data_IF_855607313047
#
_entry.id   IF_855607313047
#
_cell.length_a   1.000
_cell.length_b   1.000
_cell.length_c   1.000
_cell.angle_alpha   90.00
_cell.angle_beta   90.00
_cell.angle_gamma   90.00
#
_symmetry.space_group_name_H-M   'P 1'
#
loop_
_entity.id
_entity.type
_entity.pdbx_description
1 polymer ?
#
# COMPACT_ATOMS: atom_id res chain seq x y z
N UNK A 1 28.60 57.30 -25.68
CA UNK A 1 27.65 57.20 -25.53
C UNK A 1 26.73 56.42 -25.30
N UNK A 2 26.24 55.79 -24.39
CA UNK A 2 25.70 54.27 -24.03
C UNK A 2 24.51 54.27 -24.74
N UNK A 3 24.22 53.03 -25.15
CA UNK A 3 22.68 53.04 -26.28
C UNK A 3 21.56 52.60 -25.35
N UNK A 4 20.49 53.35 -26.04
CA UNK A 4 18.80 53.69 -25.12
C UNK A 4 18.05 52.61 -25.20
N UNK A 5 17.71 52.42 -24.35
CA UNK A 5 16.86 51.33 -24.13
C UNK A 5 15.39 51.27 -24.06
N UNK A 6 15.29 50.45 -25.00
CA UNK A 6 13.62 50.34 -25.66
C UNK A 6 12.42 49.81 -24.97
N UNK A 7 11.47 50.97 -24.20
CA UNK A 7 10.48 50.32 -23.36
C UNK A 7 9.62 49.59 -24.29
N UNK A 8 8.99 48.33 -23.42
CA UNK A 8 8.25 47.59 -24.22
C UNK A 8 6.85 48.07 -24.17
N UNK A 9 6.26 48.07 -25.29
CA UNK A 9 4.62 48.28 -25.78
C UNK A 9 3.72 47.68 -24.63
N UNK A 10 2.61 48.55 -23.66
CA UNK A 10 1.38 47.95 -23.52
C UNK A 10 0.80 47.40 -24.13
N UNK A 11 0.38 45.79 -24.77
CA UNK A 11 -0.94 45.56 -25.53
C UNK A 11 -2.04 45.32 -25.07
N UNK A 12 -3.00 46.35 -25.46
CA UNK A 12 -4.15 46.71 -25.11
C UNK A 12 -5.08 45.55 -25.12
N UNK A 13 -5.50 44.62 -23.92
CA UNK A 13 -6.58 43.93 -24.21
C UNK A 13 -7.92 44.42 -24.52
N UNK A 14 -8.37 43.46 -25.37
CA UNK A 14 -9.84 44.08 -26.22
C UNK A 14 -10.33 42.65 -25.63
N UNK A 15 -11.53 42.95 -24.88
CA UNK A 15 -12.10 42.67 -24.01
C UNK A 15 -13.47 42.34 -24.96
N UNK A 16 -13.44 40.78 -25.08
CA UNK A 16 -14.51 40.60 -26.05
C UNK A 16 -15.76 40.37 -25.11
N UNK A 17 -16.65 41.06 -25.82
CA UNK A 17 -18.04 41.46 -25.05
C UNK A 17 -18.80 39.64 -25.18
N UNK A 18 -18.80 39.45 -23.77
CA UNK A 18 -19.93 38.17 -23.47
C UNK A 18 -21.54 37.91 -24.53
N UNK A 19 -21.47 37.02 -25.23
CA UNK A 19 -22.59 37.06 -25.58
C UNK A 19 -23.55 36.65 -24.35
N UNK A 20 -25.28 37.51 -24.41
CA UNK A 20 -25.88 37.48 -22.83
C UNK A 20 -26.51 36.18 -23.47
N UNK A 21 -26.07 34.96 -22.52
CA UNK A 21 -26.99 33.79 -22.76
C UNK A 21 -28.01 33.91 -22.56
N UNK A 22 -28.82 33.54 -23.44
CA UNK A 22 -30.05 32.63 -23.60
C UNK A 22 -30.76 32.00 -22.31
N UNK A 23 -31.80 32.28 -21.63
CA UNK A 23 -32.01 31.72 -20.23
C UNK A 23 -31.96 30.19 -20.26
N UNK A 24 -31.49 29.84 -19.78
CA UNK A 24 -31.88 28.12 -20.42
C UNK A 24 -32.65 27.52 -19.23
N UNK A 25 -33.60 26.57 -19.95
CA UNK A 25 -34.94 26.12 -19.00
C UNK A 25 -34.44 25.88 -17.97
N UNK A 26 -34.86 26.26 -16.60
CA UNK A 26 -34.87 26.05 -15.08
C UNK A 26 -34.85 24.61 -14.94
N UNK A 27 -33.58 23.54 -15.34
CA UNK A 27 -33.73 22.71 -14.60
C UNK A 27 -33.84 22.80 -12.83
N UNK A 28 -34.64 21.97 -12.46
CA UNK A 28 -35.15 21.94 -11.28
C UNK A 28 -33.80 21.18 -10.52
N UNK A 29 -33.10 21.68 -9.96
CA UNK A 29 -31.67 21.09 -9.42
C UNK A 29 -32.35 19.66 -8.24
N UNK A 30 -32.21 18.58 -8.17
CA UNK A 30 -32.08 18.03 -6.94
C UNK A 30 -31.74 18.27 -5.67
N UNK A 31 -32.77 18.17 -4.54
CA UNK A 31 -32.82 18.64 -3.28
C UNK A 31 -32.93 17.35 -2.40
N UNK A 32 -32.21 17.82 -0.90
CA UNK A 32 -32.09 16.78 -0.18
C UNK A 32 -33.59 16.69 0.69
N UNK A 33 -34.04 15.64 0.54
CA UNK A 33 -35.41 15.38 1.04
C UNK A 33 -35.77 14.36 1.82
N UNK A 34 -36.47 14.10 3.04
CA UNK A 34 -36.80 12.30 3.54
C UNK A 34 -37.50 11.11 2.75
N UNK A 35 -37.57 11.48 1.46
CA UNK A 35 -36.87 10.13 0.57
C UNK A 35 -35.71 9.95 0.40
N UNK A 36 -34.39 10.84 0.67
CA UNK A 36 -33.66 10.53 0.45
C UNK A 36 -32.84 9.52 1.14
N UNK A 37 -32.17 8.22 0.54
CA UNK A 37 -31.71 7.08 1.11
C UNK A 37 -30.22 7.44 2.37
N UNK A 38 -30.33 6.85 3.61
CA UNK A 38 -29.18 7.10 4.37
C UNK A 38 -27.87 7.38 3.56
N UNK A 39 -27.75 6.16 3.05
CA UNK A 39 -26.03 6.00 2.01
C UNK A 39 -26.23 7.19 1.37
N UNK A 40 -27.12 7.94 0.48
CA UNK A 40 -26.92 9.14 0.19
C UNK A 40 -27.29 10.10 0.71
N UNK A 41 -27.12 10.27 1.88
CA UNK A 41 -27.23 11.38 2.74
C UNK A 41 -25.85 11.56 3.52
N UNK A 42 -25.21 10.00 3.97
CA UNK A 42 -24.14 9.86 3.97
C UNK A 42 -22.89 10.81 2.89
N UNK A 43 -23.13 10.24 1.80
CA UNK A 43 -22.39 10.78 0.25
C UNK A 43 -22.65 12.16 -0.13
N UNK A 44 -24.16 12.64 0.24
CA UNK A 44 -23.55 14.21 -0.25
C UNK A 44 -23.10 15.27 1.36
N UNK A 45 -22.87 14.07 2.67
CA UNK A 45 -22.32 14.80 3.65
C UNK A 45 -20.78 14.74 3.46
N UNK A 46 -20.38 13.80 3.16
CA UNK A 46 -18.58 14.10 2.11
C UNK A 46 -18.24 14.44 1.25
N UNK A 47 -19.26 14.68 0.44
CA UNK A 47 -19.43 15.33 -0.27
C UNK A 47 -19.19 17.15 0.25
N UNK A 48 -19.67 17.54 0.77
CA UNK A 48 -19.90 19.00 1.44
C UNK A 48 -18.21 18.92 1.93
N UNK A 49 -17.88 17.90 2.28
CA UNK A 49 -16.35 17.96 3.48
C UNK A 49 -15.95 17.24 4.52
N UNK A 50 -17.35 16.79 5.05
CA UNK A 50 -17.62 16.26 6.45
C UNK A 50 -16.89 14.81 6.55
N UNK A 51 -16.44 14.55 7.63
CA UNK A 51 -15.47 13.32 7.79
C UNK A 51 -16.73 12.24 8.08
N UNK A 52 -16.24 11.22 7.18
CA UNK A 52 -17.63 10.13 7.52
C UNK A 52 -17.55 9.85 8.74
N UNK A 53 -16.60 9.97 9.84
CA UNK A 53 -16.36 9.37 11.74
C UNK A 53 -17.39 10.46 12.27
N UNK A 54 -17.55 11.81 11.70
CA UNK A 54 -18.35 12.36 12.71
C UNK A 54 -19.79 12.76 12.35
N UNK A 55 -19.95 11.78 11.20
CA UNK A 55 -21.71 12.10 10.84
C UNK A 55 -22.65 11.13 11.92
N UNK A 56 -24.42 12.17 11.95
CA UNK A 56 -25.00 11.42 12.71
C UNK A 56 -25.45 9.85 12.00
N UNK A 57 -25.67 8.44 13.19
CA UNK A 57 -25.80 7.08 12.33
C UNK A 57 -27.14 7.78 12.22
N UNK A 58 -27.69 8.26 13.15
CA UNK A 58 -29.50 8.52 12.47
C UNK A 58 -30.17 9.23 11.73
N UNK A 59 -30.86 9.02 10.58
CA UNK A 59 -30.86 9.77 9.10
C UNK A 59 -32.25 10.52 9.25
N UNK A 60 -32.78 10.82 10.77
CA UNK A 60 -33.48 11.98 10.98
C UNK A 60 -32.26 13.21 11.42
N UNK A 61 -30.87 12.70 12.15
CA UNK A 61 -30.17 13.55 12.47
C UNK A 61 -29.50 14.40 11.29
N UNK A 62 -29.17 13.06 10.17
CA UNK A 62 -28.46 13.62 8.73
C UNK A 62 -29.07 14.40 8.18
N UNK A 63 -30.33 14.22 7.97
CA UNK A 63 -31.49 15.21 6.96
C UNK A 63 -31.02 16.72 8.27
N UNK A 64 -31.60 16.87 9.39
CA UNK A 64 -31.30 17.58 10.27
C UNK A 64 -30.02 18.64 10.22
N UNK A 65 -28.78 18.08 9.97
CA UNK A 65 -27.24 17.94 9.50
C UNK A 65 -26.81 18.41 8.53
N UNK A 66 -27.65 18.15 7.27
CA UNK A 66 -27.52 18.43 5.79
C UNK A 66 -28.73 19.73 5.50
N UNK A 67 -29.86 20.18 6.58
CA UNK A 67 -30.96 20.56 6.27
C UNK A 67 -31.79 20.91 4.92
N UNK A 68 -32.79 19.97 5.35
CA UNK A 68 -33.80 19.74 4.39
C UNK A 68 -33.93 20.94 3.48
N UNK A 69 -34.20 20.22 1.94
CA UNK A 69 -34.41 21.60 1.22
C UNK A 69 -33.26 22.08 0.41
N UNK A 70 -31.99 21.68 1.04
CA UNK A 70 -30.50 22.31 0.32
C UNK A 70 -30.43 21.33 -1.18
N UNK A 71 -29.52 22.02 -2.09
CA UNK A 71 -29.04 21.11 -2.95
C UNK A 71 -28.55 19.85 -2.94
N UNK A 72 -28.67 19.09 -3.37
CA UNK A 72 -27.92 17.79 -3.20
C UNK A 72 -26.80 17.71 -4.07
N UNK A 73 -25.52 18.18 -3.78
CA UNK A 73 -24.47 18.28 -4.75
C UNK A 73 -24.08 17.07 -5.45
N UNK A 74 -24.25 15.92 -4.99
CA UNK A 74 -24.03 14.90 -5.74
C UNK A 74 -24.89 13.94 -6.66
N UNK A 75 -25.93 14.52 -6.84
CA UNK A 75 -26.73 14.90 -7.94
C UNK A 75 -26.62 15.63 -9.02
N UNK A 76 -25.89 16.94 -9.02
CA UNK A 76 -25.04 17.53 -10.06
C UNK A 76 -24.03 17.46 -10.76
N UNK A 77 -24.56 17.75 -12.10
CA UNK A 77 -23.35 17.24 -13.32
C UNK A 77 -21.70 17.81 -13.13
N UNK A 78 -21.20 18.97 -12.41
CA UNK A 78 -20.51 19.73 -11.68
C UNK A 78 -20.47 18.68 -10.92
N UNK A 79 -20.53 17.72 -9.91
CA UNK A 79 -20.46 16.41 -8.93
C UNK A 79 -19.59 15.70 -9.79
N UNK A 80 -20.06 15.19 -10.70
CA UNK A 80 -19.93 13.72 -11.22
C UNK A 80 -18.50 14.45 -11.86
N UNK A 81 -18.21 15.76 -12.71
CA UNK A 81 -17.12 16.34 -13.41
C UNK A 81 -16.14 15.91 -12.34
N UNK A 82 -16.06 16.54 -10.90
CA UNK A 82 -15.05 16.02 -9.88
C UNK A 82 -14.88 14.86 -9.51
N UNK A 83 -15.70 13.60 -9.60
CA UNK A 83 -15.19 12.37 -10.03
C UNK A 83 -14.46 11.89 -10.67
N UNK A 84 -14.94 12.22 -11.97
CA UNK A 84 -14.21 11.63 -13.21
C UNK A 84 -12.84 12.27 -13.03
N UNK A 85 -12.50 13.54 -12.59
CA UNK A 85 -11.71 14.07 -12.37
C UNK A 85 -10.52 13.34 -11.29
N UNK A 86 -11.21 13.15 -10.38
CA UNK A 86 -10.68 12.67 -9.04
C UNK A 86 -9.95 10.92 -9.66
N UNK A 87 -10.90 10.62 -10.75
CA UNK A 87 -10.58 9.60 -11.43
C UNK A 87 -9.31 9.42 -12.52
N UNK A 88 -9.14 10.17 -13.43
CA UNK A 88 -8.57 10.39 -14.16
C UNK A 88 -6.95 10.97 -13.56
N UNK A 89 -6.81 11.50 -12.22
CA UNK A 89 -5.51 11.97 -11.64
C UNK A 89 -5.28 10.19 -10.86
N UNK A 90 -5.88 9.69 -10.38
CA UNK A 90 -5.60 8.18 -9.63
C UNK A 90 -4.92 7.40 -11.07
N UNK A 91 -5.81 7.14 -12.13
CA UNK A 91 -5.23 6.53 -13.51
C UNK A 91 -4.24 6.81 -13.82
N UNK A 92 -3.76 8.29 -14.16
CA UNK A 92 -2.30 9.19 -14.68
C UNK A 92 -1.45 9.19 -13.31
N UNK A 93 -1.69 8.89 -11.88
CA UNK A 93 -0.78 8.61 -11.19
C UNK A 93 -0.06 7.15 -11.02
N UNK A 94 -1.05 6.11 -11.42
CA UNK A 94 -0.64 4.92 -11.54
C UNK A 94 0.09 4.41 -13.09
N UNK A 95 -0.50 5.24 -14.06
CA UNK A 95 0.36 5.38 -15.89
C UNK A 95 1.46 5.65 -15.00
N UNK A 96 2.01 7.08 -14.51
CA UNK A 96 3.44 7.47 -14.04
C UNK A 96 4.20 6.39 -13.23
N UNK A 97 3.82 6.22 -12.36
CA UNK A 97 4.53 4.78 -11.60
C UNK A 97 5.02 3.78 -12.72
N UNK A 98 3.97 3.41 -13.17
CA UNK A 98 4.64 2.38 -14.47
C UNK A 98 5.57 2.78 -15.52
N UNK A 99 5.39 3.85 -15.97
CA UNK A 99 6.34 4.43 -16.74
C UNK A 99 7.80 4.66 -16.09
N UNK A 100 7.78 5.63 -15.08
CA UNK A 100 9.15 5.22 -14.25
C UNK A 100 9.73 3.78 -14.10
N UNK A 101 8.92 3.02 -13.32
CA UNK A 101 9.99 1.45 -13.08
C UNK A 101 10.40 1.32 -15.02
N UNK A 102 9.61 0.97 -16.15
CA UNK A 102 9.62 0.54 -17.48
C UNK A 102 10.84 1.36 -17.53
N UNK A 103 11.68 1.96 -17.11
CA UNK A 103 13.05 3.12 -18.15
C UNK A 103 14.38 2.25 -17.26
N UNK A 104 14.55 1.10 -16.41
CA UNK A 104 15.62 0.83 -16.43
C UNK A 104 15.82 -0.63 -17.29
N UNK A 105 14.68 -1.22 -17.87
CA UNK A 105 14.93 -2.59 -18.27
C UNK A 105 14.21 -2.56 -19.94
N UNK A 106 15.39 -1.62 -21.13
CA UNK A 106 15.66 -2.25 -22.15
C UNK A 106 16.82 -2.44 -22.94
N UNK A 107 17.28 -3.84 -22.40
CA UNK A 107 18.09 -4.11 -23.32
C UNK A 107 18.39 -6.06 -23.51
N UNK A 108 17.63 -6.66 -23.88
CA UNK A 108 17.75 -8.25 -23.82
C UNK A 108 16.42 -8.71 -24.53
N UNK A 109 15.54 -8.57 -25.37
CA UNK A 109 14.82 -9.83 -26.47
C UNK A 109 15.04 -10.60 -26.22
N UNK A 110 14.22 -11.51 -25.67
CA UNK A 110 14.43 -13.41 -26.12
C UNK A 110 12.91 -13.79 -25.98
N UNK A 111 12.96 -14.56 -26.91
CA UNK A 111 11.71 -15.11 -27.25
C UNK A 111 11.64 -16.58 -26.86
N UNK A 112 11.25 -16.94 -25.60
CA UNK A 112 10.81 -18.43 -25.40
C UNK A 112 9.71 -18.63 -25.11
N UNK A 113 9.10 -20.06 -25.43
CA UNK A 113 7.79 -20.86 -25.41
C UNK A 113 6.99 -21.13 -23.85
N UNK A 114 6.29 -20.11 -23.78
CA UNK A 114 5.46 -20.40 -22.22
C UNK A 114 5.40 -21.85 -22.04
N UNK A 115 6.01 -22.65 -20.82
CA UNK A 115 5.89 -23.30 -20.12
C UNK A 115 5.96 -23.82 -19.08
N UNK A 116 6.39 -23.20 -17.44
CA UNK A 116 7.56 -23.60 -16.38
C UNK A 116 7.96 -22.62 -15.34
N UNK A 117 7.71 -21.10 -15.89
CA UNK A 117 7.93 -20.42 -14.58
C UNK A 117 6.92 -19.40 -14.05
N UNK A 118 6.63 -20.20 -13.27
CA UNK A 118 5.55 -19.60 -12.26
C UNK A 118 5.93 -19.14 -10.93
N UNK A 119 7.22 -19.67 -10.63
CA UNK A 119 7.88 -19.76 -9.82
C UNK A 119 9.26 -18.13 -9.38
N UNK A 120 8.49 -17.16 -10.21
CA UNK A 120 9.38 -15.58 -10.51
C UNK A 120 9.33 -14.56 -9.26
N UNK A 121 7.73 -15.11 -8.63
CA UNK A 121 7.06 -13.83 -8.16
C UNK A 121 7.45 -13.60 -6.95
N UNK A 122 8.21 -15.02 -6.07
CA UNK A 122 8.73 -15.19 -5.11
C UNK A 122 10.40 -15.20 -4.64
N UNK A 123 11.08 -14.90 -5.83
CA UNK A 123 11.91 -14.77 -5.26
C UNK A 123 12.68 -13.93 -4.03
N UNK A 124 13.07 -14.56 -3.20
CA UNK A 124 13.82 -13.88 -1.81
C UNK A 124 14.86 -12.80 -2.17
N UNK A 125 15.80 -13.40 -3.72
CA UNK A 125 16.80 -12.19 -4.22
C UNK A 125 15.87 -11.29 -4.62
N UNK A 126 15.10 -10.75 -4.94
CA UNK A 126 14.53 -9.71 -5.49
C UNK A 126 14.29 -8.83 -4.65
N UNK A 127 15.29 -8.42 -3.10
CA UNK A 127 14.68 -7.26 -1.91
C UNK A 127 16.52 -7.52 -2.23
N UNK A 128 16.55 -6.51 -1.56
CA UNK A 128 18.13 -5.91 -1.27
C UNK A 128 18.18 -6.28 0.53
N UNK A 129 19.51 -6.95 0.79
CA UNK A 129 20.00 -7.57 2.40
C UNK A 129 19.44 -6.20 3.14
N UNK A 130 19.60 -5.19 2.91
CA UNK A 130 19.21 -3.75 3.39
C UNK A 130 17.45 -4.19 3.74
N UNK A 131 16.89 -4.80 3.19
CA UNK A 131 15.00 -4.74 3.28
C UNK A 131 14.88 -6.04 4.28
N UNK A 132 15.98 -7.46 3.62
CA UNK A 132 15.97 -8.99 4.91
C UNK A 132 16.62 -8.62 6.27
N UNK A 133 17.65 -7.67 6.08
CA UNK A 133 18.15 -7.95 7.37
C UNK A 133 18.31 -6.33 7.68
N UNK A 134 17.39 -5.32 8.32
CA UNK A 134 17.56 -4.09 8.07
C UNK A 134 18.58 -3.46 9.31
N UNK A 135 19.16 -2.40 9.30
CA UNK A 135 20.10 -1.85 10.10
C UNK A 135 19.65 -1.68 11.45
N UNK A 136 20.47 -1.22 12.25
CA UNK A 136 20.18 -0.99 13.71
C UNK A 136 19.92 0.19 13.86
N UNK A 137 19.79 1.02 12.85
CA UNK A 137 18.79 2.13 12.94
C UNK A 137 17.46 2.21 12.68
N UNK A 138 17.57 1.53 11.83
CA UNK A 138 15.76 1.01 10.41
C UNK A 138 14.92 0.61 12.02
N UNK A 139 15.93 -0.17 12.80
CA UNK A 139 15.13 -0.83 13.82
C UNK A 139 14.66 0.34 15.05
N UNK A 140 15.08 1.12 15.27
CA UNK A 140 14.77 2.09 16.27
C UNK A 140 13.55 2.87 15.71
N UNK A 141 12.53 3.07 17.01
CA UNK A 141 11.23 3.53 16.57
C UNK A 141 11.78 5.47 16.63
N UNK A 142 12.98 5.72 16.79
CA UNK A 142 13.13 7.07 16.99
C UNK A 142 14.33 7.29 15.67
N UNK A 143 14.33 6.50 14.88
CA UNK A 143 15.46 5.68 14.24
C UNK A 143 15.27 6.37 12.53
N UNK A 144 16.64 6.62 12.33
CA UNK A 144 17.57 7.47 11.32
C UNK A 144 16.84 8.91 11.70
N UNK A 145 17.40 10.15 11.90
CA UNK A 145 17.07 11.48 12.48
C UNK A 145 16.63 11.70 10.53
N UNK A 146 16.61 11.15 10.00
CA UNK A 146 15.92 11.74 8.45
C UNK A 146 14.81 10.44 8.34
N UNK A 147 13.73 10.95 9.07
CA UNK A 147 12.29 10.07 9.44
C UNK A 147 11.38 10.28 7.82
N UNK A 148 11.00 9.67 7.16
CA UNK A 148 10.15 9.01 5.84
C UNK A 148 9.26 8.14 6.03
N UNK A 149 9.54 7.02 6.37
CA UNK A 149 8.31 6.07 6.26
C UNK A 149 8.93 5.24 7.53
N UNK A 150 7.52 4.75 7.74
CA UNK A 150 7.21 3.73 9.28
C UNK A 150 6.96 2.65 8.48
N UNK A 151 7.45 1.33 8.28
CA UNK A 151 6.62 0.08 8.62
C UNK A 151 5.93 -0.27 9.62
N UNK A 152 4.91 -0.59 9.72
CA UNK A 152 4.26 -2.12 10.62
C UNK A 152 3.59 -3.05 10.63
N UNK A 153 3.12 -3.94 11.20
CA UNK A 153 2.37 -4.90 11.13
C UNK A 153 1.29 -4.95 12.57
N UNK A 154 0.86 -5.98 12.36
CA UNK A 154 -0.75 -6.15 13.24
C UNK A 154 -1.01 -7.59 13.17
N UNK A 155 -1.38 -8.05 14.28
CA UNK A 155 -1.64 -9.66 14.28
C UNK A 155 -3.04 -9.51 15.83
N UNK A 156 -3.86 -10.27 14.71
CA UNK A 156 -4.80 -10.53 15.99
C UNK A 156 -6.42 -10.63 15.03
N UNK A 157 -7.62 -11.15 16.16
CA UNK A 157 -8.62 -11.33 15.89
C UNK A 157 -9.59 -10.10 15.43
N UNK A 158 -10.65 -10.19 14.45
CA UNK A 158 -11.56 -8.67 14.55
C UNK A 158 -12.47 -9.10 15.19
N UNK A 159 -13.19 -7.86 15.60
CA UNK A 159 -14.12 -8.02 16.73
C UNK A 159 -15.47 -8.30 15.48
N UNK A 160 -15.28 -10.11 15.35
CA UNK A 160 -16.64 -11.02 14.68
C UNK A 160 -17.73 -11.03 15.61
N UNK A 161 -18.03 -10.52 16.91
CA UNK A 161 -18.53 -11.02 18.28
C UNK A 161 -18.09 -11.96 19.08
N UNK A 162 -17.12 -13.34 18.28
CA UNK A 162 -16.70 -13.80 19.41
C UNK A 162 -14.94 -13.80 19.88
N UNK A 163 -14.68 -13.19 19.43
CA UNK A 163 -13.65 -12.46 19.59
C UNK A 163 -13.20 -11.35 19.96
N UNK A 164 -14.65 -10.44 20.46
CA UNK A 164 -14.59 -9.19 20.64
C UNK A 164 -13.80 -8.93 21.93
N UNK A 165 -13.26 -10.05 23.09
CA UNK A 165 -12.85 -9.55 24.04
C UNK A 165 -11.40 -9.08 24.26
N UNK A 166 -10.17 -9.41 23.07
CA UNK A 166 -9.24 -9.24 23.19
C UNK A 166 -8.99 -7.13 22.63
N UNK A 167 -10.01 -6.53 22.39
CA UNK A 167 -10.18 -5.32 21.82
C UNK A 167 -9.34 -5.44 20.45
N UNK A 168 -8.84 -4.36 19.52
CA UNK A 168 -8.46 -3.82 18.25
C UNK A 168 -7.35 -4.65 18.25
N UNK A 169 -6.63 -5.37 17.38
CA UNK A 169 -5.40 -6.00 17.75
C UNK A 169 -4.14 -4.59 17.70
N UNK A 170 -3.19 -4.70 18.35
CA UNK A 170 -1.96 -4.36 18.78
C UNK A 170 -1.45 -4.02 17.38
N UNK A 171 -0.99 -2.36 16.87
CA UNK A 171 -0.32 -1.96 15.86
C UNK A 171 1.55 -2.15 16.53
N UNK A 172 2.17 -2.94 15.57
CA UNK A 172 3.45 -3.18 15.98
C UNK A 172 4.93 -1.99 15.45
N UNK A 173 5.28 -1.83 15.64
CA UNK A 173 6.40 -1.23 15.08
C UNK A 173 7.14 -2.07 14.28
N UNK A 174 7.93 -2.20 13.00
CA UNK A 174 8.72 -3.10 13.01
C UNK A 174 10.19 -2.26 12.46
N UNK A 175 10.18 -1.45 10.98
CA UNK A 175 11.28 -0.79 10.75
C UNK A 175 11.08 0.65 9.94
N UNK A 176 11.87 2.27 10.07
CA UNK A 176 12.10 2.99 9.36
C UNK A 176 12.48 2.99 8.38
N UNK A 177 12.43 3.89 7.21
CA UNK A 177 13.18 3.85 6.23
C UNK A 177 13.03 5.12 5.36
N UNK A 178 13.70 5.89 4.77
CA UNK A 178 13.75 7.28 3.97
C UNK A 178 13.24 7.02 2.78
N UNK A 179 13.16 6.14 1.87
CA UNK A 179 12.14 6.13 0.40
C UNK A 179 10.90 5.04 1.10
N UNK A 180 9.92 5.59 0.08
CA UNK A 180 8.43 5.00 -0.09
C UNK A 180 9.18 3.40 -0.85
N UNK A 181 10.29 3.49 -1.52
CA UNK A 181 10.18 2.34 -2.03
C UNK A 181 10.97 1.00 -1.18
N UNK A 182 11.58 1.27 -0.31
CA UNK A 182 12.40 0.72 0.42
C UNK A 182 11.41 0.26 1.79
N UNK A 183 10.38 1.15 1.80
CA UNK A 183 9.63 1.15 3.13
C UNK A 183 8.42 0.21 2.47
N UNK A 184 7.81 -0.22 1.22
CA UNK A 184 7.08 -1.15 0.39
C UNK A 184 7.82 -2.09 0.31
N UNK A 185 8.63 -2.11 0.10
CA UNK A 185 9.81 -3.57 -0.51
C UNK A 185 9.77 -4.25 0.96
N UNK A 186 10.28 -3.87 1.86
CA UNK A 186 10.04 -4.35 3.43
C UNK A 186 8.75 -4.86 3.70
N UNK A 187 7.59 -4.05 3.53
CA UNK A 187 6.40 -4.55 4.46
C UNK A 187 5.97 -5.64 3.39
N UNK A 188 6.55 -5.77 1.76
CA UNK A 188 6.14 -7.12 1.26
C UNK A 188 6.69 -7.98 1.62
N UNK A 189 8.05 -8.21 1.90
CA UNK A 189 9.30 -8.94 2.31
C UNK A 189 8.43 -9.34 3.83
N UNK A 190 7.69 -8.64 4.91
CA UNK A 190 7.49 -9.04 6.07
C UNK A 190 6.36 -9.53 6.21
N UNK A 191 5.97 -9.54 5.11
CA UNK A 191 4.14 -9.62 4.83
C UNK A 191 4.27 -11.55 4.39
N UNK A 192 5.25 -11.56 3.41
CA UNK A 192 5.36 -12.75 2.71
C UNK A 192 6.04 -14.23 3.40
N UNK A 193 7.16 -13.28 4.01
CA UNK A 193 8.32 -14.22 4.11
C UNK A 193 8.18 -14.18 6.27
N UNK A 194 7.91 -13.02 6.66
CA UNK A 194 7.95 -13.09 8.12
C UNK A 194 6.54 -12.66 8.90
N UNK A 195 5.53 -13.36 8.39
CA UNK A 195 3.77 -14.13 8.69
C UNK A 195 4.23 -14.60 9.77
N UNK A 196 2.89 -14.72 10.86
CA UNK A 196 2.92 -14.92 12.32
C UNK A 196 2.78 -16.51 11.78
N UNK A 197 2.38 -17.36 10.84
CA UNK A 197 2.14 -18.58 10.85
C UNK A 197 3.24 -19.32 10.39
N UNK A 198 4.14 -18.48 10.13
CA UNK A 198 5.39 -19.43 9.08
C UNK A 198 5.15 -19.59 7.97
N UNK A 199 3.74 -19.32 7.29
CA UNK A 199 3.40 -20.09 5.80
C UNK A 199 5.03 -19.09 4.57
N UNK A 200 4.69 -20.38 3.62
CA UNK A 200 5.41 -20.12 2.25
C UNK A 200 4.66 -18.90 1.46
N UNK A 201 5.15 -17.83 0.78
CA UNK A 201 4.67 -17.10 -0.04
C UNK A 201 3.04 -17.49 -0.95
N UNK A 202 3.85 -18.62 -1.24
CA UNK A 202 3.01 -19.39 -2.39
C UNK A 202 1.85 -20.03 -1.29
N UNK A 203 1.49 -20.44 -0.09
CA UNK A 203 0.81 -20.46 1.23
C UNK A 203 -0.34 -19.57 0.72
N UNK A 204 0.07 -18.42 1.09
CA UNK A 204 -0.61 -17.21 1.67
C UNK A 204 -1.63 -16.63 -0.10
N UNK A 205 -0.83 -17.18 -1.25
CA UNK A 205 -1.75 -16.76 -2.01
C UNK A 205 -2.53 -17.44 -2.96
N UNK A 206 -2.42 -19.14 -2.15
CA UNK A 206 -3.31 -20.02 -2.62
C UNK A 206 -4.49 -20.57 -1.98
N UNK A 207 -4.09 -19.79 -0.36
CA UNK A 207 -5.08 -20.26 0.80
C UNK A 207 -6.43 -19.25 0.86
N UNK A 208 -5.47 -17.89 0.53
CA UNK A 208 -6.17 -16.32 0.98
C UNK A 208 -6.81 -15.49 0.18
N UNK A 209 -7.79 -14.31 0.51
CA UNK A 209 -7.85 -13.44 -0.38
C UNK A 209 -7.19 -12.34 0.09
N UNK A 210 -5.69 -12.44 -0.25
CA UNK A 210 -4.90 -11.06 0.00
C UNK A 210 -5.60 -10.01 -0.28
N UNK A 211 -5.49 -9.34 0.45
CA UNK A 211 -5.92 -8.02 0.28
C UNK A 211 -4.45 -6.70 0.19
N UNK A 212 -4.41 -6.17 -1.12
CA UNK A 212 -3.21 -5.16 -0.94
C UNK A 212 -4.24 -4.26 -1.61
N UNK A 213 -4.22 -2.63 -0.44
CA UNK A 213 -4.40 -1.58 -1.01
C UNK A 213 -3.30 -0.66 -1.28
N UNK A 214 -3.74 0.07 -2.31
CA UNK A 214 -2.70 1.51 -1.93
C UNK A 214 -2.68 2.52 -1.22
N UNK A 215 -2.06 3.56 -0.47
CA UNK A 215 -3.23 4.32 -0.05
C UNK A 215 -2.14 5.60 -0.41
N UNK A 216 -1.83 6.55 -1.46
CA UNK A 216 -1.05 7.99 -1.25
C UNK A 216 0.39 6.80 -2.42
N UNK A 217 0.48 5.77 -2.89
CA UNK A 217 1.45 4.87 -3.28
C UNK A 217 2.08 3.85 -1.98
N UNK A 218 1.58 4.08 -0.89
CA UNK A 218 2.10 3.36 0.24
C UNK A 218 1.22 1.93 0.72
N UNK A 219 2.16 0.72 0.54
CA UNK A 219 1.48 -0.80 0.57
C UNK A 219 0.47 -0.50 1.99
N UNK A 220 -0.53 -1.22 1.92
CA UNK A 220 -1.21 -2.40 2.83
C UNK A 220 -1.39 -3.48 2.79
N UNK A 221 -1.10 -4.66 3.32
CA UNK A 221 -1.48 -5.80 2.79
C UNK A 221 -2.37 -6.36 4.03
N UNK A 222 -3.41 -7.06 4.17
CA UNK A 222 -3.98 -7.75 5.03
C UNK A 222 -4.50 -9.12 4.16
N UNK A 223 -4.67 -10.33 5.32
CA UNK A 223 -4.81 -11.60 5.09
C UNK A 223 -5.60 -12.32 5.94
N UNK A 224 -6.81 -12.93 5.46
CA UNK A 224 -7.83 -12.91 6.81
C UNK A 224 -8.05 -14.90 6.61
N UNK A 225 -6.92 -15.33 6.64
CA UNK A 225 -7.52 -17.15 6.80
C UNK A 225 -8.61 -17.89 7.50
N UNK A 226 -9.61 -18.38 7.27
CA UNK A 226 -10.72 -19.41 8.08
C UNK A 226 -9.95 -19.03 9.43
N UNK A 227 -10.96 -18.91 10.77
CA UNK A 227 -10.75 -18.96 12.29
C UNK A 227 -9.06 -19.08 12.56
N UNK A 228 -8.31 -17.69 11.60
CA UNK A 228 -6.95 -17.43 12.24
C UNK A 228 -7.02 -15.75 12.65
N UNK A 229 -5.70 -15.34 13.11
CA UNK A 229 -6.01 -13.92 13.19
C UNK A 229 -5.67 -13.25 12.15
N UNK A 230 -6.30 -11.93 11.87
CA UNK A 230 -5.62 -11.04 10.82
C UNK A 230 -3.92 -10.68 10.75
N UNK A 231 -3.61 -11.20 9.36
CA UNK A 231 -2.23 -10.36 9.35
C UNK A 231 -2.13 -9.10 8.69
N UNK A 232 -1.91 -8.00 9.35
CA UNK A 232 -1.59 -6.95 8.51
C UNK A 232 -0.33 -6.13 8.42
N UNK A 233 -0.06 -6.41 7.41
CA UNK A 233 1.11 -4.90 7.19
C UNK A 233 1.13 -3.89 6.51
N UNK A 234 1.58 -2.67 6.79
CA UNK A 234 1.39 -1.15 5.70
C UNK A 234 2.15 -0.35 6.69
N UNK A 235 2.82 0.50 5.85
CA UNK A 235 3.27 1.57 5.13
C UNK A 235 2.90 3.14 5.91
N UNK A 236 3.13 3.70 6.76
CA UNK A 236 2.63 4.67 6.72
C UNK A 236 4.12 6.25 6.68
N UNK A 237 3.41 7.15 6.65
CA UNK A 237 4.13 8.49 6.56
C UNK A 237 4.96 8.34 8.19
N UNK A 238 6.26 7.92 8.72
CA UNK A 238 6.53 8.05 10.37
C UNK A 238 5.98 8.64 11.44
N UNK A 239 5.27 10.19 11.04
CA UNK A 239 4.77 11.65 11.34
C UNK A 239 3.15 10.60 11.77
N UNK A 240 2.75 10.14 11.18
CA UNK A 240 1.38 9.65 11.15
C UNK A 240 1.36 7.94 12.16
N UNK A 241 2.42 7.76 12.48
CA UNK A 241 2.31 6.33 13.19
C UNK A 241 2.05 5.98 14.55
N UNK A 242 2.28 7.43 15.22
CA UNK A 242 1.86 7.82 16.53
C UNK A 242 0.30 8.62 16.86
N UNK A 243 -0.46 8.34 15.41
CA UNK A 243 -1.21 8.61 16.12
C UNK A 243 -2.00 7.25 15.67
N UNK A 244 -2.09 6.32 14.79
CA UNK A 244 -2.61 4.98 14.77
C UNK A 244 -3.24 4.31 16.16
N UNK A 245 -4.39 3.94 15.98
CA UNK A 245 -4.69 3.23 17.05
C UNK A 245 -4.19 1.93 17.38
N UNK A 246 -4.07 1.74 19.12
CA UNK A 246 -3.05 0.89 19.42
C UNK A 246 -1.57 0.65 18.64
N UNK A 247 -1.11 1.77 18.62
CA UNK A 247 0.39 1.79 17.96
C UNK A 247 1.02 1.75 18.97
N UNK A 248 1.77 0.69 19.37
CA UNK A 248 2.75 0.38 20.43
C UNK A 248 4.55 0.80 19.58
N UNK A 249 5.61 1.42 20.43
CA UNK A 249 6.65 1.41 20.22
C UNK A 249 7.58 0.11 20.57
N UNK A 250 7.13 -0.33 21.13
CA UNK A 250 7.34 -2.23 20.92
C UNK A 250 7.43 -2.74 19.68
N UNK A 251 9.09 -3.10 19.00
CA UNK A 251 9.54 -3.51 18.03
C UNK A 251 8.91 -5.31 17.95
N UNK A 252 8.34 -5.22 16.89
CA UNK A 252 7.59 -6.51 16.90
C UNK A 252 9.20 -7.98 16.54
N UNK A 253 8.70 -8.96 17.40
CA UNK A 253 9.98 -9.99 18.11
C UNK A 253 10.06 -10.63 17.41
N UNK A 254 9.38 -11.15 15.64
CA UNK A 254 9.68 -12.31 15.20
C UNK A 254 10.74 -11.83 14.21
N UNK A 255 11.59 -11.13 14.24
CA UNK A 255 12.49 -11.08 13.54
C UNK A 255 13.94 -11.48 14.18
N UNK A 256 13.97 -12.12 15.84
CA UNK A 256 15.00 -12.22 16.41
C UNK A 256 15.19 -13.59 16.29
N UNK A 257 14.71 -14.32 14.91
CA UNK A 257 15.66 -15.68 14.48
C UNK A 257 17.05 -15.61 14.10
N UNK A 258 18.08 -15.46 15.22
CA UNK A 258 18.94 -15.75 15.17
C UNK A 258 19.10 -17.87 14.96
N UNK A 259 17.90 -18.10 14.87
CA UNK A 259 17.86 -19.72 14.86
C UNK A 259 17.88 -20.18 13.32
N UNK A 260 17.53 -19.77 12.57
CA UNK A 260 17.21 -20.75 10.82
C UNK A 260 18.91 -20.36 10.16
N UNK A 261 19.65 -19.84 10.55
CA UNK A 261 20.83 -20.22 9.34
C UNK A 261 20.80 -22.04 9.04
N UNK A 262 19.96 -22.42 9.23
CA UNK A 262 20.02 -24.14 8.92
C UNK A 262 19.30 -24.29 7.75
N UNK A 263 18.64 -23.65 7.39
CA UNK A 263 17.86 -23.91 6.06
C UNK A 263 18.08 -23.95 4.14
N UNK A 264 19.50 -23.32 3.94
CA UNK A 264 20.11 -23.06 3.12
C UNK A 264 21.36 -23.91 2.75
N UNK A 265 22.05 -24.76 3.46
CA UNK A 265 22.90 -25.38 3.52
C UNK A 265 22.60 -26.79 2.98
N UNK A 266 21.49 -27.23 2.91
CA UNK A 266 21.57 -28.59 2.03
C UNK A 266 21.70 -28.99 0.67
N UNK A 267 23.07 -29.00 0.47
CA UNK A 267 22.59 -29.81 -0.92
C UNK A 267 24.55 -28.98 -1.83
N UNK A 268 25.41 -28.73 -0.97
CA UNK A 268 26.61 -28.86 -1.41
C UNK A 268 27.51 -29.74 -0.36
N UNK A 269 26.72 -30.83 -0.86
CA UNK A 269 27.84 -32.25 -0.52
C UNK A 269 29.08 -31.95 -1.75
N UNK A 270 29.55 -31.59 -1.04
CA UNK A 270 31.33 -31.77 -1.74
C UNK A 270 31.51 -33.44 -1.46
N UNK A 271 31.56 -33.55 -2.79
CA UNK A 271 32.38 -34.98 -3.01
C UNK A 271 33.62 -34.54 -2.69
N UNK A 272 33.73 -34.68 -1.45
CA UNK A 272 35.36 -34.89 -1.44
C UNK A 272 35.78 -36.70 -1.82
N UNK A 273 36.93 -36.30 -2.68
CA UNK A 273 37.13 -37.98 -3.45
C UNK A 273 36.90 -38.93 -1.82
N UNK A 274 36.41 -40.04 -2.35
CA UNK A 274 36.63 -41.24 -2.49
C UNK A 274 37.78 -41.86 -2.67
N UNK A 275 38.94 -41.50 -2.19
CA UNK A 275 40.18 -42.26 -2.48
C UNK A 275 40.12 -43.75 -2.30
N UNK A 276 40.27 -44.68 -3.65
CA UNK A 276 39.88 -46.30 -3.18
C UNK A 276 41.53 -46.42 -3.44
N UNK A 277 41.68 -47.03 -2.37
CA UNK A 277 42.89 -47.62 -1.52
C UNK A 277 43.17 -48.69 -2.10
N UNK A 278 43.81 -48.99 -3.70
CA UNK A 278 44.22 -50.07 -4.08
C UNK A 278 45.02 -51.26 -3.81
N UNK A 279 45.21 -51.46 -2.20
CA UNK A 279 46.19 -51.57 -1.92
C UNK A 279 46.06 -53.24 -1.14
N UNK A 280 44.83 -53.97 -1.71
CA UNK A 280 44.64 -55.31 -1.41
C UNK A 280 43.83 -56.43 -1.85
N UNK A 281 44.91 -56.78 -2.66
CA UNK A 281 44.76 -57.77 -3.38
C UNK A 281 46.10 -58.71 -3.60
N UNK A 282 46.16 -58.97 -2.28
CA UNK A 282 47.07 -60.11 -2.54
C UNK A 282 46.85 -61.39 -2.58
N UNK A 283 46.74 -62.00 -3.72
CA UNK A 283 46.36 -63.67 -4.10
C UNK A 283 48.06 -63.97 -3.71
N UNK A 284 47.48 -65.64 -2.72
CA UNK A 284 48.78 -66.52 -2.45
C UNK A 284 48.04 -67.47 -3.42
N UNK A 285 48.43 -67.71 -4.71
CA UNK A 285 48.50 -68.94 -4.79
C UNK A 285 48.76 -70.53 -4.18
N UNK A 286 47.88 -71.05 -3.67
CA UNK A 286 48.64 -72.46 -3.14
C UNK A 286 47.57 -73.78 -3.92
#
# INVERSE_FOLDING_TARGET
MPPRAKKPRSATATRSDTDISTPQPSTKLPRVTKKTSVAALVAEAVARGHSPHDLPERKNELLAFLVEGTIQLTATAAWREVENLREQIQTDAFKKSEASTGAIGKAGGVNNKQKGKKFAKYDIRQFEESIIKPSTQNKKVDGNEKKGYTVWCSCGYRPDGFHSYSGPPEVEFDTTYMSKDEANARARYLFFWKNTWGWKPEQIEENDEVKKVLINGLVKYEVWPDDSEVWTVAVVPDVAFEYLPEATKTRHTYDDDEVNSSVGQEGKESWNGFEVDDSLLGFQAW
#
